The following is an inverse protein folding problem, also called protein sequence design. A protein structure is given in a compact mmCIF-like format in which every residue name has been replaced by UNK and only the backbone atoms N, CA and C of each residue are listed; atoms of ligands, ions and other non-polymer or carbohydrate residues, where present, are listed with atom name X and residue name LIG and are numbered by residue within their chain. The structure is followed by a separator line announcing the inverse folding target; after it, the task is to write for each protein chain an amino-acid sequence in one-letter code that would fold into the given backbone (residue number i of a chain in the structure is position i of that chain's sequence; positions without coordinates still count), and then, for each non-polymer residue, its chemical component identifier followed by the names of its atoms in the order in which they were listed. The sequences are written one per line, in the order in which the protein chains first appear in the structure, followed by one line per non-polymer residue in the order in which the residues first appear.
data_IF_387161000538
#
_entry.id   IF_387161000538
#
_cell.length_a   1.000
_cell.length_b   1.000
_cell.length_c   1.000
_cell.angle_alpha   90.00
_cell.angle_beta   90.00
_cell.angle_gamma   90.00
#
_symmetry.space_group_name_H-M   'P 1'
#
loop_
_entity.id
_entity.type
_entity.pdbx_description
1 polymer ?
#
# COMPACT_ATOMS: atom_id res chain seq x y z
N UNK A 1 -1.09 1.39 -15.85
CA UNK A 1 -0.04 1.04 -14.93
C UNK A 1 1.46 0.96 -15.69
N UNK A 2 2.33 2.21 -15.37
CA UNK A 2 3.32 2.12 -16.18
C UNK A 2 4.79 1.22 -15.36
N UNK A 3 5.50 1.19 -15.88
CA UNK A 3 6.62 0.15 -15.42
C UNK A 3 6.65 0.82 -14.29
N UNK A 4 7.41 1.87 -13.85
CA UNK A 4 7.54 2.75 -12.60
C UNK A 4 6.45 2.26 -11.50
N UNK A 5 5.35 2.61 -12.00
CA UNK A 5 4.35 2.69 -11.21
C UNK A 5 4.21 1.19 -10.74
N UNK A 6 4.01 -0.10 -11.45
CA UNK A 6 4.27 -1.48 -11.11
C UNK A 6 5.38 -1.55 -9.81
N UNK A 7 6.29 -1.71 -10.15
CA UNK A 7 7.82 -1.67 -9.61
C UNK A 7 7.48 -0.60 -7.79
N UNK A 8 6.98 0.21 -8.12
CA UNK A 8 6.82 1.16 -6.80
C UNK A 8 5.52 0.29 -6.03
N UNK A 9 4.59 -0.09 -6.51
CA UNK A 9 3.72 -0.76 -6.36
C UNK A 9 3.58 -2.33 -5.46
N UNK A 10 4.28 -2.82 -6.54
CA UNK A 10 5.12 -3.96 -6.00
C UNK A 10 5.93 -3.94 -4.65
N UNK A 11 7.03 -2.83 -4.50
CA UNK A 11 7.70 -2.57 -3.37
C UNK A 11 6.76 -2.25 -2.30
N UNK A 12 5.85 -1.39 -2.40
CA UNK A 12 5.07 -1.16 -1.49
C UNK A 12 4.02 -2.21 -0.60
N UNK A 13 3.50 -3.17 -2.02
CA UNK A 13 3.14 -4.26 -1.21
C UNK A 13 3.63 -5.23 -0.79
N UNK A 14 5.01 -5.60 -1.34
CA UNK A 14 6.04 -5.99 0.26
C UNK A 14 6.15 -5.85 1.22
N UNK A 15 6.55 -4.64 1.12
CA UNK A 15 6.74 -3.84 2.73
C UNK A 15 5.18 -4.02 3.59
N UNK A 16 3.95 -3.75 2.75
CA UNK A 16 2.29 -4.21 3.34
C UNK A 16 2.85 -5.29 4.09
N UNK A 17 2.68 -6.48 3.37
CA UNK A 17 3.12 -7.76 3.52
C UNK A 17 4.13 -8.38 5.01
N UNK A 18 5.32 -7.41 4.52
CA UNK A 18 5.81 -7.68 5.79
C UNK A 18 5.83 -7.91 6.97
N UNK A 19 4.78 -5.94 6.94
CA UNK A 19 4.46 -5.35 8.35
C UNK A 19 3.36 -6.06 8.49
N UNK A 20 2.46 -6.51 7.99
CA UNK A 20 0.95 -7.20 8.73
C UNK A 20 1.48 -9.23 8.85
N UNK A 21 2.45 -9.67 8.61
CA UNK A 21 3.21 -10.63 9.42
C UNK A 21 3.62 -10.43 10.76
N UNK A 22 4.75 -9.13 10.34
CA UNK A 22 5.05 -8.83 11.86
C UNK A 22 3.96 -8.58 12.63
N UNK A 23 2.80 -7.95 12.22
CA UNK A 23 1.63 -7.45 13.26
C UNK A 23 0.90 -8.87 14.03
N UNK A 24 0.80 -9.76 12.88
CA UNK A 24 0.14 -10.75 13.24
C UNK A 24 0.36 -11.81 14.04
N UNK A 25 2.59 -12.18 14.07
CA UNK A 25 3.03 -12.90 15.14
C UNK A 25 3.06 -11.86 16.54
N UNK A 26 3.24 -10.42 16.84
CA UNK A 26 3.65 -9.79 17.34
C UNK A 26 2.30 -9.42 18.08
N UNK A 27 1.24 -9.18 17.87
CA UNK A 27 -0.01 -8.71 18.47
C UNK A 27 -0.85 -9.60 19.26
N UNK A 28 -1.17 -9.04 20.37
CA UNK A 28 -2.20 -9.90 20.86
C UNK A 28 -3.86 -10.06 19.87
N UNK A 29 -4.23 -11.37 19.63
CA UNK A 29 -5.31 -11.53 18.54
C UNK A 29 -6.79 -10.80 19.07
N UNK A 30 -6.66 -10.82 20.51
CA UNK A 30 -7.54 -9.60 21.01
C UNK A 30 -7.77 -8.57 20.43
N UNK A 31 -6.57 -7.81 19.96
CA UNK A 31 -6.10 -6.18 19.92
C UNK A 31 -5.56 -6.38 18.31
N UNK A 32 -5.58 -7.01 17.61
CA UNK A 32 -5.26 -6.99 16.12
C UNK A 32 -5.58 -6.66 14.43
N UNK A 33 -7.22 -6.20 14.92
CA UNK A 33 -8.26 -5.93 14.35
C UNK A 33 -7.83 -4.33 14.13
N UNK A 34 -7.56 -3.14 14.95
CA UNK A 34 -7.03 -1.90 14.72
C UNK A 34 -5.99 -1.87 14.17
N UNK A 35 -4.54 -2.76 14.42
CA UNK A 35 -3.55 -2.62 13.51
C UNK A 35 -3.57 -2.94 12.14
N UNK A 36 -3.98 -4.13 12.33
CA UNK A 36 -4.80 -4.41 10.29
C UNK A 36 -5.76 -3.21 10.05
N UNK A 37 -6.41 -3.22 9.93
CA UNK A 37 -7.34 -1.91 9.77
C UNK A 37 -6.91 -0.75 9.15
N UNK A 38 -5.88 -0.38 10.33
CA UNK A 38 -4.92 0.79 10.23
C UNK A 38 -3.98 0.64 8.88
N UNK A 39 -3.20 -0.13 9.04
CA UNK A 39 -2.37 -1.11 7.62
C UNK A 39 -3.28 -1.06 6.45
N UNK A 40 -4.51 -1.57 6.15
CA UNK A 40 -5.32 -1.67 5.31
C UNK A 40 -5.49 -0.39 4.75
N UNK A 41 -5.89 0.28 5.60
CA UNK A 41 -6.25 1.88 5.15
C UNK A 41 -4.87 2.87 4.67
N UNK A 42 -4.00 2.66 5.24
CA UNK A 42 -2.96 3.54 4.78
C UNK A 42 -2.44 2.65 3.72
N UNK A 43 -2.50 1.29 3.49
CA UNK A 43 -1.72 0.64 2.07
C UNK A 43 -2.98 0.92 0.38
N UNK A 44 -4.17 0.98 1.11
CA UNK A 44 -5.39 2.04 0.09
C UNK A 44 -5.10 3.07 0.12
N UNK A 45 -4.96 3.71 0.74
CA UNK A 45 -4.55 5.31 0.46
C UNK A 45 -3.24 5.82 -0.43
N UNK A 46 -1.79 4.88 -0.06
CA UNK A 46 -0.95 5.05 -0.99
C UNK A 46 -1.24 4.05 -2.21
N UNK A 47 -2.07 4.04 -2.52
CA UNK A 47 -2.47 2.87 -3.59
C UNK A 47 -3.17 4.23 -4.51
N UNK A 48 -4.09 4.48 -3.82
CA UNK A 48 -5.09 5.78 -4.41
C UNK A 48 -3.87 7.14 -4.46
N UNK A 49 -3.00 7.27 -3.96
CA UNK A 49 -2.49 8.46 -4.33
C UNK A 49 -1.57 7.87 -5.50
N UNK A 50 -0.85 6.70 -5.62
CA UNK A 50 0.09 6.32 -6.57
C UNK A 50 -0.95 6.59 -7.91
N UNK A 51 -2.23 5.78 -8.15
CA UNK A 51 -2.95 5.82 -8.96
C UNK A 51 -3.29 7.20 -9.71
N UNK A 52 -3.46 8.13 -8.27
CA UNK A 52 -3.66 9.92 -8.84
C UNK A 52 -2.20 10.57 -9.42
N UNK A 53 -1.91 10.06 -9.21
CA UNK A 53 -0.17 10.67 -9.77
C UNK A 53 0.22 9.96 -11.03
N UNK A 54 -0.48 8.68 -11.92
CA UNK A 54 0.07 8.04 -12.45
C UNK A 54 -1.16 8.62 -13.51
N UNK A 55 -2.49 8.61 -13.34
CA UNK A 55 -3.23 9.51 -14.17
C UNK A 55 -2.95 11.04 -14.72
N UNK A 56 -2.50 11.41 -13.66
CA UNK A 56 -1.90 12.89 -13.94
C UNK A 56 -0.63 12.60 -15.02
N UNK A 57 -0.12 11.82 -14.74
CA UNK A 57 1.53 12.18 -15.81
C UNK A 57 0.77 11.53 -17.25
N UNK A 58 -0.36 10.52 -17.22
CA UNK A 58 -0.78 10.33 -18.70
C UNK A 58 -1.99 11.19 -19.35
N UNK A 59 -2.09 12.71 -18.52
CA UNK A 59 -2.53 13.48 -19.14
C UNK A 59 -1.89 14.48 -19.87
N UNK A 60 -0.90 14.82 -19.37
CA UNK A 60 -0.09 15.60 -20.11
C UNK A 60 0.99 14.79 -21.04
N UNK A 61 0.67 14.56 -22.68
CA UNK A 61 1.25 14.21 -23.75
C UNK A 61 1.66 15.72 -23.96
N UNK A 62 2.65 15.74 -23.79
CA UNK A 62 3.78 17.06 -24.96
C UNK A 62 4.33 16.37 -26.36
#
# INVERSE_FOLDING_TARGET
MSVQTKKIFNMGYAVFLMILAIVYFTVDPRNIFIPILALTLLFGLFNGLLYFREKRTTREPL
#
